data_IF_475668710875
#
_entry.id   IF_475668710875
#
_cell.length_a   1.000
_cell.length_b   1.000
_cell.length_c   1.000
_cell.angle_alpha   90.00
_cell.angle_beta   90.00
_cell.angle_gamma   90.00
#
_symmetry.space_group_name_H-M   'P 1'
#
loop_
_entity.id
_entity.type
_entity.pdbx_description
1 polymer ?
#
# COMPACT_ATOMS: atom_id res chain seq x y z
N UNK A 1 -14.64 -16.25 15.88
CA UNK A 1 -15.52 -16.64 14.49
C UNK A 1 -14.97 -16.05 13.17
N UNK A 2 -14.65 -16.40 12.06
CA UNK A 2 -13.86 -15.92 10.81
C UNK A 2 -15.44 -15.39 10.04
N UNK A 3 -14.80 -14.01 10.05
CA UNK A 3 -16.00 -13.69 8.75
C UNK A 3 -15.59 -12.61 8.08
N UNK A 4 -16.14 -12.16 6.77
CA UNK A 4 -15.72 -10.66 5.76
C UNK A 4 -16.24 -9.37 6.72
N UNK A 5 -14.78 -8.91 6.66
CA UNK A 5 -14.37 -7.16 7.54
C UNK A 5 -15.10 -6.52 6.66
N UNK A 6 -14.14 -6.56 5.25
CA UNK A 6 -14.35 -5.42 4.10
C UNK A 6 -14.69 -6.21 2.89
N UNK A 7 -15.02 -5.18 1.71
CA UNK A 7 -15.14 -6.08 0.53
C UNK A 7 -15.37 -4.90 -0.60
N UNK A 8 -14.06 -5.01 -1.40
CA UNK A 8 -13.85 -3.80 -2.42
C UNK A 8 -13.66 -4.48 -4.02
N UNK A 9 -14.06 -3.58 -4.75
CA UNK A 9 -13.64 -3.66 -6.21
C UNK A 9 -13.25 -2.02 -6.35
N UNK A 10 -12.44 -2.57 -7.88
CA UNK A 10 -11.56 -2.02 -8.72
C UNK A 10 -11.69 -1.96 -10.08
N UNK A 11 -12.77 -0.89 -10.51
CA UNK A 11 -13.58 -0.41 -11.72
C UNK A 11 -12.76 -0.59 -12.82
N UNK A 12 -11.52 0.05 -12.49
CA UNK A 12 -10.61 0.80 -13.89
C UNK A 12 -9.06 0.22 -13.28
N UNK A 13 -8.86 -0.45 -13.75
CA UNK A 13 -7.13 -1.18 -13.22
C UNK A 13 -6.58 -0.30 -12.92
N UNK A 14 -5.72 -0.25 -11.36
CA UNK A 14 -4.31 1.04 -11.12
C UNK A 14 -5.90 2.19 -10.74
N UNK A 15 -6.97 2.53 -10.57
CA UNK A 15 -7.60 3.53 -9.69
C UNK A 15 -8.20 3.15 -8.64
N UNK A 16 -8.55 4.02 -8.02
CA UNK A 16 -9.32 3.88 -6.74
C UNK A 16 -10.65 2.95 -6.24
N UNK A 17 -10.25 1.83 -5.30
CA UNK A 17 -11.28 0.93 -4.91
C UNK A 17 -12.65 1.63 -4.38
N UNK A 18 -13.40 0.61 -4.79
CA UNK A 18 -15.42 1.10 -3.80
C UNK A 18 -15.33 0.05 -3.05
N UNK A 19 -15.39 0.79 -1.81
CA UNK A 19 -16.19 -0.50 -0.70
C UNK A 19 -17.61 -0.91 -0.95
N UNK A 20 -17.62 -1.98 -0.36
CA UNK A 20 -19.12 -2.78 -0.83
C UNK A 20 -19.67 -3.21 0.39
N UNK A 21 -20.84 -3.10 0.51
CA UNK A 21 -21.34 -4.51 1.70
C UNK A 21 -21.88 -5.52 0.98
N UNK A 22 -21.72 -6.07 -0.40
CA UNK A 22 -22.44 -7.01 -0.86
C UNK A 22 -21.65 -7.35 -2.22
N UNK A 23 -21.67 -7.90 -2.76
CA UNK A 23 -21.38 -7.99 -4.37
C UNK A 23 -21.20 -9.66 -4.97
N UNK A 24 -21.51 -9.72 -6.12
CA UNK A 24 -21.72 -10.81 -6.56
C UNK A 24 -20.22 -11.46 -7.39
N UNK A 25 -20.01 -12.98 -6.89
CA UNK A 25 -18.94 -13.55 -8.04
C UNK A 25 -18.91 -13.86 -9.47
N UNK A 26 -18.11 -13.35 -10.13
CA UNK A 26 -18.40 -13.42 -12.05
C UNK A 26 -17.71 -14.61 -12.32
N UNK A 27 -17.05 -14.35 -13.93
CA UNK A 27 -16.44 -15.44 -14.28
C UNK A 27 -14.81 -15.36 -14.06
N UNK A 28 -14.73 -13.82 -14.07
CA UNK A 28 -13.31 -13.27 -13.90
C UNK A 28 -13.19 -12.33 -12.86
N UNK A 29 -13.86 -12.46 -11.75
CA UNK A 29 -13.43 -11.94 -10.63
C UNK A 29 -15.06 -11.26 -10.12
N UNK A 30 -15.09 -10.86 -9.01
CA UNK A 30 -16.75 -10.04 -8.70
C UNK A 30 -17.17 -9.31 -10.00
N UNK A 31 -17.93 -9.30 -9.83
CA UNK A 31 -18.67 -8.10 -11.13
C UNK A 31 -18.30 -7.18 -10.94
N UNK A 32 -18.18 -6.36 -12.12
CA UNK A 32 -17.46 -4.96 -12.51
C UNK A 32 -15.81 -4.90 -11.89
N UNK A 33 -15.21 -5.91 -11.40
CA UNK A 33 -13.69 -5.85 -10.73
C UNK A 33 -12.95 -5.67 -11.63
N UNK A 34 -11.95 -4.50 -12.04
CA UNK A 34 -10.99 -4.80 -13.46
C UNK A 34 -11.60 -5.13 -14.79
N UNK A 35 -12.51 -4.78 -14.94
CA UNK A 35 -13.60 -4.83 -16.25
C UNK A 35 -12.93 -4.25 -17.03
N UNK A 36 -12.43 -2.98 -16.56
CA UNK A 36 -11.41 -2.01 -17.18
C UNK A 36 -9.73 -1.74 -16.74
N UNK A 37 -9.39 -1.23 -17.73
CA UNK A 37 -7.88 -0.91 -18.01
C UNK A 37 -7.49 0.64 -18.82
N UNK A 38 -6.27 0.80 -18.77
CA UNK A 38 -6.07 2.19 -19.04
C UNK A 38 -4.63 1.46 -20.09
N UNK A 39 -4.29 1.19 -21.77
CA UNK A 39 -3.16 0.95 -22.14
C UNK A 39 -2.66 2.47 -22.92
N UNK A 40 -1.40 2.06 -23.14
CA UNK A 40 -0.91 2.85 -24.65
C UNK A 40 -1.72 2.17 -25.72
N UNK A 41 -1.43 3.13 -27.46
CA UNK A 41 -2.75 2.83 -28.67
C UNK A 41 -2.07 1.24 -28.74
N UNK A 42 -0.92 0.81 -28.39
CA UNK A 42 -0.23 -0.32 -28.81
C UNK A 42 -0.65 -1.67 -28.49
N UNK A 43 -1.36 -1.23 -27.56
CA UNK A 43 -2.79 -2.00 -26.60
C UNK A 43 -1.47 -2.69 -24.80
N UNK A 44 -0.39 -1.87 -24.78
CA UNK A 44 0.60 -2.11 -23.15
C UNK A 44 -0.30 -1.32 -22.54
N UNK A 45 -0.73 -1.94 -21.23
CA UNK A 45 -1.29 -1.79 -20.23
C UNK A 45 -0.52 -0.43 -19.56
N UNK A 46 -0.95 0.03 -19.01
CA UNK A 46 -0.53 1.61 -18.14
C UNK A 46 -1.07 1.10 -16.29
N UNK A 47 -0.27 1.59 -15.55
CA UNK A 47 -0.40 1.03 -14.34
C UNK A 47 -0.29 2.43 -13.15
N UNK A 48 -0.43 2.46 -12.11
CA UNK A 48 -0.29 3.24 -10.94
C UNK A 48 1.20 2.96 -9.97
N UNK A 49 1.67 2.39 -10.72
CA UNK A 49 3.14 1.92 -10.60
C UNK A 49 4.23 2.92 -11.05
N UNK A 50 3.70 3.14 -12.36
CA UNK A 50 4.28 4.17 -13.61
C UNK A 50 3.45 5.53 -13.28
N UNK A 51 2.16 5.45 -12.92
CA UNK A 51 1.50 6.60 -13.00
C UNK A 51 0.69 6.68 -12.05
N UNK A 52 1.10 6.65 -10.54
CA UNK A 52 0.21 7.43 -9.27
C UNK A 52 -0.89 7.95 -9.13
N UNK A 53 -1.03 9.23 -10.29
CA UNK A 53 -1.92 9.63 -10.24
C UNK A 53 -3.01 9.23 -10.55
N UNK A 54 -3.29 8.06 -11.40
CA UNK A 54 -4.89 7.19 -11.68
C UNK A 54 -5.44 6.53 -10.23
N UNK A 55 -4.57 6.68 -8.79
CA UNK A 55 -5.07 6.74 -7.47
C UNK A 55 -5.86 7.76 -7.53
N UNK A 56 -6.00 9.04 -7.95
CA UNK A 56 -6.64 10.26 -7.94
C UNK A 56 -7.88 9.84 -8.31
N UNK A 57 -8.27 9.09 -9.46
CA UNK A 57 -9.54 8.78 -10.36
C UNK A 57 -9.74 7.75 -9.87
N UNK A 58 -11.27 8.01 -9.69
CA UNK A 58 -12.67 7.08 -9.09
C UNK A 58 -13.34 6.73 -10.40
N UNK A 59 -13.76 5.46 -10.22
CA UNK A 59 -15.10 5.04 -10.94
C UNK A 59 -16.23 4.61 -10.37
N UNK A 60 -17.29 4.77 -10.88
CA UNK A 60 -18.49 3.79 -10.49
C UNK A 60 -19.79 3.09 -11.74
N UNK A 61 -19.90 2.05 -11.65
CA UNK A 61 -20.78 1.37 -12.66
C UNK A 61 -22.39 1.35 -11.98
N UNK A 62 -22.93 1.64 -12.87
CA UNK A 62 -24.68 1.45 -12.63
C UNK A 62 -25.09 1.26 -13.62
N UNK A 63 -25.68 -0.11 -13.53
CA UNK A 63 -26.38 -0.68 -14.80
C UNK A 63 -25.30 -1.10 -15.99
N UNK A 64 -25.12 -0.37 -17.29
CA UNK A 64 -24.33 -0.27 -18.05
C UNK A 64 -23.49 1.25 -18.00
N UNK A 65 -23.90 2.05 -17.37
CA UNK A 65 -23.30 3.62 -17.53
C UNK A 65 -22.21 3.69 -16.29
N UNK A 66 -20.58 3.83 -16.95
CA UNK A 66 -19.90 4.66 -16.35
C UNK A 66 -19.33 5.92 -16.17
N UNK A 67 -19.68 6.23 -14.76
CA UNK A 67 -19.26 7.14 -14.42
C UNK A 67 -17.75 7.78 -14.32
N UNK A 68 -16.87 8.45 -14.18
CA UNK A 68 -15.15 8.80 -13.93
C UNK A 68 -15.20 9.85 -13.14
N UNK A 69 -14.81 10.32 -12.31
CA UNK A 69 -13.95 11.50 -11.93
C UNK A 69 -12.97 11.42 -11.31
N UNK A 70 -12.43 12.79 -11.51
CA UNK A 70 -10.92 12.79 -11.40
C UNK A 70 -10.69 14.42 -10.27
N UNK A 71 -10.12 14.54 -9.62
CA UNK A 71 -10.15 15.49 -8.94
C UNK A 71 -9.99 17.15 -9.47
N UNK A 72 -9.46 17.05 -10.55
CA UNK A 72 -8.69 18.01 -11.54
C UNK A 72 -9.58 18.39 -12.92
N UNK A 73 -10.77 17.42 -12.80
CA UNK A 73 -11.54 17.03 -14.51
C UNK A 73 -12.70 17.34 -14.04
N UNK A 74 -13.30 17.45 -15.19
CA UNK A 74 -14.80 17.50 -15.35
C UNK A 74 -15.59 15.71 -15.20
N UNK A 75 -16.48 15.45 -14.61
CA UNK A 75 -17.16 14.03 -14.75
C UNK A 75 -17.30 13.58 -15.80
N UNK A 76 -16.76 12.47 -16.19
CA UNK A 76 -17.09 11.99 -17.74
C UNK A 76 -17.74 10.21 -17.85
N UNK A 77 -18.69 10.74 -18.45
CA UNK A 77 -19.89 9.12 -18.47
C UNK A 77 -19.76 8.86 -19.70
N UNK A 78 -20.28 7.31 -20.16
CA UNK A 78 -20.20 6.48 -20.95
C UNK A 78 -20.85 5.34 -20.84
N UNK A 79 -21.40 4.82 -21.95
CA UNK A 79 -22.26 3.77 -21.72
C UNK A 79 -21.00 2.42 -21.98
N UNK A 80 -21.41 1.20 -21.35
CA UNK A 80 -20.04 0.05 -21.93
C UNK A 80 -20.45 0.27 -23.87
N UNK A 81 -21.70 0.35 -23.90
CA UNK A 81 -22.38 -0.32 -25.43
C UNK A 81 -21.55 1.15 -26.86
N UNK A 82 -21.01 1.80 -25.96
CA UNK A 82 -20.15 2.91 -26.83
C UNK A 82 -18.84 2.42 -27.32
N UNK A 83 -18.68 1.54 -26.32
CA UNK A 83 -17.18 0.93 -26.86
C UNK A 83 -17.14 0.44 -28.56
N UNK A 84 -15.73 0.03 -29.31
CA UNK A 84 -15.61 -0.52 -30.20
C UNK A 84 -15.98 -1.69 -30.39
N UNK A 85 -17.17 -1.72 -31.36
CA UNK A 85 -17.32 -3.54 -31.48
C UNK A 85 -16.14 -4.55 -32.28
N UNK A 86 -15.24 -3.60 -32.74
CA UNK A 86 -13.98 -4.63 -32.81
C UNK A 86 -13.06 -4.98 -31.88
N UNK A 87 -12.61 -6.15 -32.00
CA UNK A 87 -11.87 -6.64 -30.53
C UNK A 87 -10.26 -6.66 -31.05
N UNK A 88 -9.70 -5.63 -29.61
CA UNK A 88 -7.93 -4.95 -30.47
C UNK A 88 -7.32 -5.36 -29.53
N UNK A 89 -6.46 -6.05 -29.66
CA UNK A 89 -4.89 -7.27 -29.17
C UNK A 89 -4.69 -5.89 -27.84
N UNK A 90 -4.21 -6.07 -26.72
CA UNK A 90 -4.07 -6.42 -25.70
C UNK A 90 -2.75 -7.33 -24.90
N UNK A 91 -2.40 -6.50 -23.46
CA UNK A 91 -1.69 -7.54 -22.51
C UNK A 91 -1.71 -7.12 -21.17
N UNK A 92 -1.42 -8.45 -20.31
CA UNK A 92 -1.13 -8.27 -18.88
C UNK A 92 0.02 -9.33 -18.70
N UNK A 93 1.44 -9.16 -18.07
CA UNK A 93 1.89 -9.63 -18.12
C UNK A 93 2.35 -10.69 -18.84
N UNK A 94 2.65 -10.46 -20.07
CA UNK A 94 2.78 -11.20 -21.09
C UNK A 94 1.43 -12.47 -21.25
N UNK A 95 0.43 -11.94 -20.96
CA UNK A 95 -0.74 -12.87 -21.05
C UNK A 95 -1.58 -12.11 -21.87
N UNK A 96 -1.41 -12.22 -23.42
CA UNK A 96 -2.26 -11.80 -24.66
C UNK A 96 -3.58 -12.32 -24.78
N UNK A 97 -4.61 -11.30 -24.69
CA UNK A 97 -5.95 -11.30 -25.43
C UNK A 97 -6.64 -10.54 -25.82
N UNK A 98 -7.94 -9.96 -26.57
CA UNK A 98 -8.27 -8.81 -26.96
C UNK A 98 -9.28 -8.25 -26.08
N UNK A 99 -9.50 -7.21 -26.21
CA UNK A 99 -10.10 -5.34 -25.72
C UNK A 99 -11.05 -4.71 -26.37
N UNK A 100 -12.34 -4.19 -26.13
CA UNK A 100 -12.99 -3.09 -27.22
C UNK A 100 -12.41 -1.84 -26.80
N UNK A 101 -11.82 -0.89 -27.61
CA UNK A 101 -11.32 0.56 -27.21
C UNK A 101 -12.89 1.72 -26.67
N UNK A 102 -12.44 2.56 -25.51
CA UNK A 102 -13.54 3.35 -25.57
C UNK A 102 -13.43 4.55 -26.91
N UNK A 103 -14.89 5.15 -26.98
CA UNK A 103 -14.32 6.56 -27.76
C UNK A 103 -13.85 7.55 -27.48
N UNK A 104 -13.47 8.45 -28.71
CA UNK A 104 -11.80 8.88 -28.70
C UNK A 104 -12.36 10.53 -27.38
N UNK A 105 -13.54 10.40 -26.79
CA UNK A 105 -13.56 11.72 -26.01
C UNK A 105 -13.41 11.52 -24.65
N UNK A 106 -13.59 9.80 -24.46
CA UNK A 106 -12.82 9.09 -22.88
C UNK A 106 -11.73 9.09 -22.88
N UNK A 107 -10.64 8.53 -23.98
CA UNK A 107 -9.76 8.36 -24.08
C UNK A 107 -8.93 9.36 -24.07
N UNK A 108 -9.24 10.82 -24.80
CA UNK A 108 -8.93 12.18 -24.40
C UNK A 108 -8.66 12.45 -22.74
N UNK A 109 -9.88 12.06 -21.98
CA UNK A 109 -9.99 12.45 -20.61
C UNK A 109 -8.94 11.36 -20.03
N UNK A 110 -8.35 10.65 -20.40
CA UNK A 110 -7.45 9.98 -19.78
C UNK A 110 -6.03 10.62 -19.81
N UNK A 111 -6.14 10.95 -21.18
CA UNK A 111 -4.80 11.46 -22.01
C UNK A 111 -4.42 12.46 -21.09
N UNK A 112 -4.97 13.67 -21.06
CA UNK A 112 -4.97 14.68 -20.50
C UNK A 112 -4.56 14.71 -19.01
N UNK A 113 -4.86 13.79 -18.19
CA UNK A 113 -4.43 13.31 -16.66
C UNK A 113 -3.31 12.46 -17.17
N UNK A 114 -3.09 12.00 -17.84
CA UNK A 114 -1.60 11.57 -17.99
C UNK A 114 -0.47 12.12 -18.95
N UNK A 115 -0.82 12.87 -19.70
CA UNK A 115 -0.05 14.05 -20.64
C UNK A 115 0.26 13.10 -21.82
N UNK A 116 -0.08 11.76 -22.41
CA UNK A 116 0.00 10.84 -22.84
C UNK A 116 -0.84 10.72 -23.60
N UNK A 117 -0.85 9.92 -25.36
CA UNK A 117 -2.42 9.16 -25.96
C UNK A 117 -2.01 8.02 -25.13
N UNK A 118 -3.47 7.38 -24.95
CA UNK A 118 -4.26 6.78 -24.00
C UNK A 118 -5.27 6.17 -24.59
N UNK A 119 -5.16 4.66 -24.07
CA UNK A 119 -6.95 4.42 -25.03
C UNK A 119 -7.40 3.48 -23.28
N UNK A 120 -8.37 4.20 -23.24
CA UNK A 120 -9.52 3.08 -22.19
C UNK A 120 -9.93 1.85 -23.20
N UNK A 121 -9.80 0.52 -22.36
CA UNK A 121 -10.45 -0.60 -22.85
C UNK A 121 -11.40 -1.29 -21.88
N UNK A 122 -12.15 -2.20 -22.62
CA UNK A 122 -12.85 -2.80 -22.08
C UNK A 122 -13.15 -4.42 -22.24
N UNK A 123 -13.28 -5.43 -21.21
CA UNK A 123 -13.01 -7.03 -21.98
C UNK A 123 -13.66 -7.40 -22.82
N UNK A 124 -15.27 -6.65 -22.84
CA UNK A 124 -16.31 -7.03 -23.22
C UNK A 124 -17.12 -8.44 -22.39
N UNK A 125 -18.51 -8.67 -22.88
CA UNK A 125 -18.98 -9.92 -21.83
C UNK A 125 -18.60 -10.78 -21.68
N UNK A 126 -17.70 -11.20 -22.91
CA UNK A 126 -17.30 -12.46 -23.06
C UNK A 126 -15.36 -12.60 -22.96
N UNK A 127 -15.05 -13.12 -21.94
CA UNK A 127 -13.91 -13.12 -21.45
C UNK A 127 -13.02 -13.52 -22.45
N UNK A 128 -11.92 -13.33 -22.93
CA UNK A 128 -10.81 -14.59 -23.95
C UNK A 128 -9.62 -14.29 -22.91
N UNK A 129 -9.39 -13.69 -22.17
CA UNK A 129 -8.66 -13.59 -21.13
C UNK A 129 -8.50 -15.27 -19.72
N UNK A 130 -7.18 -15.93 -19.56
CA UNK A 130 -7.25 -17.27 -18.82
C UNK A 130 -6.40 -17.07 -18.01
N UNK A 131 -6.36 -17.34 -16.48
CA UNK A 131 -5.37 -17.74 -15.74
C UNK A 131 -4.05 -18.55 -16.72
N UNK A 132 -2.77 -18.29 -16.44
CA UNK A 132 -1.64 -19.12 -16.80
C UNK A 132 -1.92 -20.73 -16.17
N UNK A 133 -1.99 -20.57 -14.95
CA UNK A 133 -1.91 -22.26 -13.92
C UNK A 133 -3.00 -22.65 -14.11
N UNK A 134 -4.18 -22.00 -13.72
CA UNK A 134 -6.10 -22.68 -14.50
C UNK A 134 -6.54 -22.12 -16.03
N UNK A 135 -5.74 -22.61 -17.18
CA UNK A 135 -6.55 -22.69 -18.21
C UNK A 135 -8.15 -22.33 -18.60
N UNK A 136 -8.51 -23.35 -17.78
CA UNK A 136 -10.09 -23.02 -17.45
C UNK A 136 -10.52 -21.77 -17.03
N UNK A 137 -10.20 -20.73 -15.89
CA UNK A 137 -10.20 -20.29 -15.06
C UNK A 137 -10.13 -18.69 -15.67
N UNK A 138 -11.17 -18.03 -16.21
CA UNK A 138 -11.19 -16.57 -16.51
C UNK A 138 -10.73 -15.60 -15.50
N UNK A 139 -10.45 -14.55 -16.15
CA UNK A 139 -9.58 -13.66 -15.03
C UNK A 139 -9.94 -12.03 -16.04
N UNK A 140 -10.00 -10.87 -15.18
CA UNK A 140 -10.63 -10.03 -15.44
C UNK A 140 -8.84 -8.97 -16.11
N UNK A 141 -8.90 -7.90 -15.82
CA UNK A 141 -7.65 -6.93 -16.17
C UNK A 141 -6.54 -6.85 -14.94
N UNK A 142 -7.28 -7.61 -13.67
CA UNK A 142 -6.91 -7.83 -12.78
C UNK A 142 -5.00 -8.37 -12.58
N UNK A 143 -3.92 -8.64 -12.24
CA UNK A 143 -2.82 -8.95 -12.49
C UNK A 143 -2.98 -10.51 -12.80
N UNK A 144 -2.92 -11.43 -11.67
CA UNK A 144 -3.04 -12.80 -12.42
C UNK A 144 -4.20 -13.84 -12.06
N UNK A 145 -4.62 -13.19 -10.81
CA UNK A 145 -5.84 -14.33 -10.25
C UNK A 145 -7.10 -13.28 -10.12
N UNK A 146 -8.54 -13.90 -10.39
CA UNK A 146 -9.76 -12.99 -9.95
C UNK A 146 -9.88 -12.50 -8.55
N UNK A 147 -9.77 -13.25 -7.49
CA UNK A 147 -9.89 -12.72 -6.33
C UNK A 147 -8.66 -12.83 -5.40
N UNK A 148 -8.58 -11.58 -4.84
CA UNK A 148 -7.75 -11.48 -3.43
C UNK A 148 -8.09 -11.27 -2.11
N UNK A 149 -8.01 -12.19 -1.21
CA UNK A 149 -7.70 -12.42 0.39
C UNK A 149 -6.95 -11.85 1.30
N UNK A 150 -7.30 -11.13 1.96
CA UNK A 150 -6.51 -10.48 3.07
C UNK A 150 -7.45 -10.52 4.19
N UNK A 151 -5.83 -11.23 5.48
CA UNK A 151 -6.82 -10.80 6.61
C UNK A 151 -6.15 -9.94 7.69
N UNK A 152 -7.42 -9.26 8.31
CA UNK A 152 -6.81 -7.97 8.84
C UNK A 152 -6.06 -7.91 9.26
N UNK A 153 -5.63 -9.11 10.56
CA UNK A 153 -4.82 -9.69 11.85
C UNK A 153 -3.52 -9.52 11.00
N UNK A 154 -3.51 -9.75 9.77
CA UNK A 154 -2.40 -9.74 9.06
C UNK A 154 -1.69 -8.17 8.99
N UNK A 155 -2.41 -7.76 8.63
CA UNK A 155 -2.35 -5.85 8.28
C UNK A 155 -2.01 -5.37 9.31
N UNK A 156 -2.87 -5.69 10.88
CA UNK A 156 -2.29 -5.12 11.81
C UNK A 156 -1.26 -5.44 12.26
N UNK A 157 -0.96 -6.42 11.96
CA UNK A 157 0.67 -7.16 12.59
C UNK A 157 1.60 -6.00 11.67
N UNK A 158 1.54 -6.45 10.60
CA UNK A 158 2.30 -5.32 9.39
C UNK A 158 2.68 -3.55 9.70
N UNK A 159 1.39 -3.48 9.73
CA UNK A 159 1.17 -1.70 10.72
C UNK A 159 1.89 -1.25 11.86
N UNK A 160 1.61 -2.10 12.85
CA UNK A 160 3.05 -2.76 13.82
C UNK A 160 4.03 -2.79 14.10
N UNK A 161 4.54 -3.02 12.73
CA UNK A 161 5.85 -3.56 12.22
C UNK A 161 6.44 -2.35 11.38
N UNK A 162 5.61 -1.57 10.97
CA UNK A 162 5.89 -0.38 9.65
C UNK A 162 6.22 1.06 10.48
N UNK A 163 7.08 1.83 10.23
CA UNK A 163 7.37 3.04 10.97
C UNK A 163 6.36 4.53 10.00
N UNK A 164 5.65 3.50 8.83
CA UNK A 164 4.88 4.72 8.06
C UNK A 164 2.86 4.23 8.69
N UNK A 165 2.18 5.23 8.55
CA UNK A 165 0.92 4.97 8.63
C UNK A 165 0.54 4.38 6.99
N UNK A 166 -0.10 3.10 7.68
CA UNK A 166 -0.30 2.60 6.35
C UNK A 166 -1.96 2.27 6.05
N UNK A 167 -2.42 2.40 4.74
CA UNK A 167 -3.88 2.09 4.22
C UNK A 167 -3.89 0.81 3.72
N UNK A 168 -5.21 -0.55 4.45
CA UNK A 168 -4.63 -1.56 4.13
C UNK A 168 -5.74 -1.72 2.45
N UNK A 169 -6.11 -0.56 2.00
CA UNK A 169 -6.42 -0.18 0.19
C UNK A 169 -5.24 -0.58 -0.28
N UNK A 170 -4.35 -0.24 -0.28
CA UNK A 170 -3.04 -0.39 -0.63
C UNK A 170 -2.21 -1.53 -1.34
N UNK A 171 -3.07 -2.31 -0.66
CA UNK A 171 -2.67 -3.86 -0.96
C UNK A 171 -3.87 -4.58 -1.68
N UNK A 172 -4.99 -3.92 -2.23
CA UNK A 172 -5.80 -3.66 -3.12
C UNK A 172 -6.71 -5.48 -3.21
N UNK A 173 -6.83 -6.04 -2.19
CA UNK A 173 -7.31 -6.93 -1.64
C UNK A 173 -9.11 -6.55 -2.19
N UNK A 174 -9.51 -7.92 -2.44
CA UNK A 174 -11.40 -8.22 -3.13
C UNK A 174 -11.81 -7.81 -1.65
N UNK A 175 -11.21 -9.15 -0.84
CA UNK A 175 -12.24 -9.98 0.46
C UNK A 175 -11.13 -9.22 1.92
N UNK A 176 -11.17 -8.92 2.36
CA UNK A 176 -10.66 -8.84 4.11
C UNK A 176 -11.46 -9.34 5.42
N UNK A 177 -10.57 -10.08 5.79
CA UNK A 177 -11.60 -11.22 6.68
C UNK A 177 -10.90 -10.38 7.75
N UNK A 178 -12.09 -11.00 8.81
CA UNK A 178 -11.32 -10.52 10.82
C UNK A 178 -11.56 -12.38 11.00
N UNK A 179 -10.93 -12.03 12.40
CA UNK A 179 -11.06 -13.59 13.56
C UNK A 179 -10.53 -14.29 13.44
N UNK A 180 -9.35 -14.37 12.49
CA UNK A 180 -8.09 -15.53 12.17
C UNK A 180 -7.13 -14.73 12.86
N UNK A 181 -6.22 -15.44 13.34
CA UNK A 181 -4.84 -15.01 13.65
C UNK A 181 -4.01 -14.80 12.91
N UNK A 182 -2.74 -13.51 12.84
CA UNK A 182 -2.19 -13.07 11.98
C UNK A 182 -1.23 -14.06 11.07
N UNK A 183 -1.94 -13.91 9.69
CA UNK A 183 -0.81 -14.83 8.89
C UNK A 183 -2.10 -16.28 8.38
N UNK A 184 -3.07 -16.44 9.33
CA UNK A 184 -3.74 -18.33 9.19
C UNK A 184 -3.71 -18.36 8.07
N UNK A 185 -4.07 -17.58 7.13
CA UNK A 185 -4.55 -17.49 5.80
C UNK A 185 -3.65 -18.32 5.24
N UNK A 186 -2.26 -17.82 5.14
CA UNK A 186 -1.37 -18.76 4.88
C UNK A 186 -1.72 -20.79 4.11
N UNK A 187 -1.77 -20.87 5.58
CA UNK A 187 -2.22 -22.18 5.58
C UNK A 187 -3.47 -23.01 5.23
N UNK A 188 -4.34 -21.71 4.27
CA UNK A 188 -5.54 -22.64 3.59
C UNK A 188 -5.75 -22.91 2.06
N UNK A 189 -6.40 -24.18 2.62
CA UNK A 189 -6.57 -24.45 0.79
C UNK A 189 -7.49 -24.25 0.11
N UNK A 190 -8.85 -24.43 0.93
CA UNK A 190 -10.21 -24.62 0.58
C UNK A 190 -10.81 -23.41 1.47
N UNK A 191 -11.51 -22.43 0.76
CA UNK A 191 -12.65 -22.01 1.66
C UNK A 191 -13.99 -21.68 1.16
N UNK A 192 -15.03 -21.69 2.22
CA UNK A 192 -16.39 -21.55 2.14
C UNK A 192 -16.55 -20.43 2.48
N UNK A 193 -17.79 -19.10 2.13
CA UNK A 193 -17.88 -17.96 2.14
C UNK A 193 -19.55 -17.80 1.49
N UNK A 194 -20.34 -18.03 2.82
CA UNK A 194 -21.92 -18.47 2.46
C UNK A 194 -21.69 -19.55 1.38
N UNK A 195 -22.85 -19.30 0.15
CA UNK A 195 -22.49 -20.25 -0.87
C UNK A 195 -21.52 -21.01 -1.51
N UNK A 196 -20.83 -19.34 -1.62
CA UNK A 196 -19.30 -19.80 -2.49
C UNK A 196 -18.02 -20.33 -2.29
N UNK A 197 -17.55 -21.25 -2.88
CA UNK A 197 -16.44 -21.97 -2.06
C UNK A 197 -15.07 -21.80 -3.18
N UNK A 198 -14.17 -21.15 -2.66
CA UNK A 198 -12.86 -20.52 -3.48
C UNK A 198 -11.32 -21.72 -2.79
N UNK A 199 -11.04 -21.68 -3.70
CA UNK A 199 -9.79 -22.17 -3.43
C UNK A 199 -8.32 -21.18 -3.53
N UNK A 200 -7.47 -21.40 -2.45
CA UNK A 200 -6.66 -20.49 -2.33
C UNK A 200 -5.39 -21.01 -2.80
N UNK A 201 -5.06 -20.53 -4.00
CA UNK A 201 -3.81 -21.25 -5.44
C UNK A 201 -2.41 -20.66 -5.24
N UNK A 202 -2.49 -19.34 -4.56
CA UNK A 202 -0.89 -18.90 -4.01
C UNK A 202 -0.64 -17.76 -3.76
N UNK A 203 0.13 -17.41 -2.57
CA UNK A 203 0.30 -16.03 -2.18
C UNK A 203 1.09 -15.43 -3.17
N UNK A 204 0.24 -14.10 -2.27
CA UNK A 204 0.14 -12.72 -3.75
C UNK A 204 1.76 -12.10 -3.42
N UNK A 205 2.17 -11.74 -4.60
CA UNK A 205 3.79 -11.09 -4.18
C UNK A 205 3.31 -9.72 -4.61
N UNK A 206 4.03 -9.15 -3.76
CA UNK A 206 4.05 -7.64 -3.86
C UNK A 206 4.77 -7.02 -4.74
N UNK A 207 4.19 -5.76 -5.14
CA UNK A 207 5.26 -4.71 -5.81
C UNK A 207 4.84 -3.48 -5.12
N UNK A 208 5.44 -2.43 -6.00
CA UNK A 208 5.87 -1.06 -5.96
C UNK A 208 4.73 -0.41 -5.74
N UNK A 209 2.99 -0.83 -6.26
CA UNK A 209 1.95 0.08 -5.85
C UNK A 209 1.72 0.00 -4.49
N UNK A 210 2.29 -0.84 -3.61
CA UNK A 210 1.79 -0.95 -2.28
C UNK A 210 2.59 -0.31 -1.70
N UNK A 211 3.45 0.98 -2.05
CA UNK A 211 4.37 1.67 -1.13
C UNK A 211 3.87 3.34 -1.91
N UNK A 212 2.77 3.59 -1.97
CA UNK A 212 1.93 4.74 -2.58
C UNK A 212 0.79 4.51 -1.58
N UNK A 213 0.84 6.30 -1.01
CA UNK A 213 -0.54 6.78 -0.26
C UNK A 213 -1.39 6.84 -1.62
N UNK A 214 -2.80 5.35 -1.75
CA UNK A 214 -3.81 5.73 -2.46
C UNK A 214 -4.46 7.16 -2.16
N UNK A 215 -4.39 7.94 -1.20
CA UNK A 215 -5.42 9.25 -0.84
C UNK A 215 -4.53 10.47 -1.72
N UNK A 216 -3.29 10.78 -1.21
CA UNK A 216 -2.15 11.95 -2.20
C UNK A 216 -1.75 11.69 -3.46
N UNK A 217 -1.48 9.93 -3.74
CA UNK A 217 -0.97 9.62 -4.89
C UNK A 217 0.30 9.76 -5.02
N UNK A 218 1.32 9.97 -3.52
CA UNK A 218 2.68 9.92 -3.49
C UNK A 218 3.06 8.87 -2.92
N UNK A 219 4.55 8.45 -2.75
CA UNK A 219 5.49 7.12 -2.56
C UNK A 219 5.69 7.32 -0.85
N UNK A 220 5.02 6.49 -0.35
CA UNK A 220 5.33 6.26 1.17
C UNK A 220 7.39 6.23 1.33
N UNK A 221 7.50 7.08 2.90
CA UNK A 221 8.67 7.38 2.43
C UNK A 221 9.61 5.48 2.92
N UNK A 222 10.89 5.79 2.12
CA UNK A 222 11.43 4.76 2.90
C UNK A 222 11.50 3.22 1.85
N UNK A 223 10.81 3.45 0.67
CA UNK A 223 10.05 1.81 0.44
C UNK A 223 9.18 1.50 0.84
N UNK A 224 8.02 1.85 1.85
CA UNK A 224 7.35 1.15 2.83
C UNK A 224 6.24 0.67 2.05
N UNK A 225 5.47 -0.02 2.10
CA UNK A 225 5.82 -1.27 3.38
C UNK A 225 6.37 -2.51 2.70
N UNK A 226 7.15 -2.36 1.73
CA UNK A 226 7.83 -3.43 0.89
C UNK A 226 8.93 -3.66 1.92
N UNK A 227 9.74 -2.71 2.24
CA UNK A 227 11.12 -2.69 3.37
C UNK A 227 10.64 -3.81 4.61
N UNK A 228 9.42 -3.37 4.97
CA UNK A 228 9.06 -3.44 6.10
C UNK A 228 8.61 -5.30 6.35
N UNK A 229 7.76 -5.77 4.90
CA UNK A 229 7.39 -6.78 4.55
C UNK A 229 8.35 -7.95 4.52
N UNK A 230 9.64 -7.42 3.76
CA UNK A 230 10.94 -8.16 3.62
C UNK A 230 11.83 -8.97 4.67
N UNK A 231 11.60 -8.31 6.09
CA UNK A 231 11.85 -8.78 6.82
C UNK A 231 11.12 -10.44 7.42
N UNK A 232 9.71 -10.27 7.01
CA UNK A 232 9.23 -11.74 7.49
C UNK A 232 8.43 -12.42 6.59
N UNK A 233 8.28 -11.70 5.10
CA UNK A 233 7.36 -12.09 4.46
C UNK A 233 8.40 -12.37 2.96
N UNK A 234 9.90 -12.19 2.87
CA UNK A 234 10.66 -12.47 1.86
C UNK A 234 10.52 -13.94 1.68
N UNK A 235 10.70 -14.55 0.66
CA UNK A 235 11.07 -16.13 0.15
C UNK A 235 12.85 -16.03 -0.13
N UNK A 236 13.20 -16.96 -0.30
CA UNK A 236 14.80 -17.22 -0.26
C UNK A 236 14.83 -16.71 -1.82
N UNK A 237 14.23 -16.45 -2.67
CA UNK A 237 14.46 -15.67 -3.99
C UNK A 237 14.37 -14.19 -3.89
N UNK A 238 13.61 -14.11 -2.91
CA UNK A 238 13.64 -12.51 -2.56
C UNK A 238 12.26 -11.59 -3.02
N UNK A 239 10.84 -12.89 -3.21
CA UNK A 239 9.56 -12.19 -3.14
C UNK A 239 9.09 -12.14 -2.11
N UNK A 240 8.66 -10.88 -1.89
CA UNK A 240 8.19 -10.76 -1.01
C UNK A 240 6.40 -10.97 -1.23
N UNK A 241 5.92 -11.72 -0.17
CA UNK A 241 4.28 -11.86 -0.12
C UNK A 241 3.74 -11.52 1.05
N UNK A 242 2.18 -10.94 0.97
CA UNK A 242 0.77 -10.74 1.36
C UNK A 242 -0.28 -10.53 0.66
N UNK A 243 -0.80 -12.01 1.62
CA UNK A 243 -2.55 -11.74 0.92
C UNK A 243 -2.26 -13.14 0.16
N UNK A 244 -3.59 -13.53 -0.22
CA UNK A 244 -3.93 -14.74 -0.92
C UNK A 244 -4.84 -14.89 -2.48
N UNK A 245 -4.23 -15.21 -3.36
CA UNK A 245 -4.66 -15.53 -4.23
C UNK A 245 -5.99 -16.46 -4.43
N UNK A 246 -7.11 -16.69 -4.85
CA UNK A 246 -7.73 -17.39 -4.78
C UNK A 246 -8.76 -16.86 -6.66
N UNK A 247 -9.21 -18.14 -6.36
CA UNK A 247 -10.51 -18.80 -7.56
C UNK A 247 -11.86 -19.54 -7.36
N UNK A 248 -12.74 -18.90 -7.50
CA UNK A 248 -14.08 -19.43 -7.25
C UNK A 248 -14.20 -20.76 -7.74
N UNK A 249 -14.96 -21.90 -7.37
CA UNK A 249 -15.40 -23.05 -7.70
C UNK A 249 -17.07 -23.17 -8.65
N UNK A 250 -17.91 -21.82 -7.77
CA UNK A 250 -19.12 -21.78 -8.20
C UNK A 250 -19.43 -20.08 -7.85
N UNK A 251 -20.36 -19.76 -8.71
CA UNK A 251 -20.79 -18.48 -8.16
C UNK A 251 -22.31 -18.51 -7.21
N UNK A 252 -22.00 -16.90 -6.63
CA UNK A 252 -22.83 -16.38 -5.81
C UNK A 252 -22.72 -15.01 -5.51
N UNK A 253 -23.61 -14.26 -4.23
CA UNK A 253 -23.15 -13.18 -3.93
C UNK A 253 -22.88 -13.52 -2.60
N UNK A 254 -21.96 -12.76 -1.97
CA UNK A 254 -21.29 -12.55 -0.75
C UNK A 254 -21.47 -11.38 -0.30
N UNK A 255 -21.37 -11.06 1.34
CA UNK A 255 -22.05 -10.03 1.74
C UNK A 255 -20.62 -9.71 3.09
N UNK A 256 -20.28 -8.48 3.49
CA UNK A 256 -19.92 -8.10 5.12
C UNK A 256 -20.41 -8.99 5.89
N UNK A 257 -19.85 -8.94 6.63
CA UNK A 257 -20.17 -10.94 7.96
C UNK A 257 -20.40 -11.84 7.82
N UNK A 258 -20.64 -12.28 6.23
CA UNK A 258 -20.80 -13.34 6.15
C UNK A 258 -19.52 -14.47 6.63
N UNK A 259 -19.78 -15.67 7.71
CA UNK A 259 -19.06 -16.28 7.90
C UNK A 259 -18.02 -17.13 6.69
N UNK A 260 -17.15 -17.51 7.04
CA UNK A 260 -15.66 -17.98 6.46
C UNK A 260 -15.47 -19.24 7.19
N UNK A 261 -15.48 -20.14 6.58
CA UNK A 261 -15.37 -21.56 6.59
C UNK A 261 -14.17 -21.76 6.32
N UNK A 262 -13.07 -22.98 6.35
CA UNK A 262 -11.76 -23.42 6.37
C UNK A 262 -12.20 -24.81 6.01
N UNK A 263 -12.53 -25.31 5.37
CA UNK A 263 -13.01 -26.40 5.02
C UNK A 263 -11.64 -27.25 4.46
N UNK A 264 -10.57 -26.97 3.65
CA UNK A 264 -9.40 -27.99 3.57
C UNK A 264 -7.80 -27.26 4.06
N UNK A 265 -7.10 -27.80 4.43
CA UNK A 265 -5.73 -26.36 4.98
C UNK A 265 -4.50 -27.10 4.09
N UNK A 266 -3.36 -26.30 3.67
CA UNK A 266 -2.42 -26.56 3.19
C UNK A 266 -1.08 -26.37 4.04
N UNK A 267 -0.13 -26.79 3.63
CA UNK A 267 1.20 -26.04 4.84
C UNK A 267 1.72 -25.04 3.86
N UNK A 268 1.75 -23.87 4.81
CA UNK A 268 1.92 -22.53 4.45
C UNK A 268 3.53 -22.41 3.91
N UNK A 269 3.67 -21.42 3.00
CA UNK A 269 4.86 -21.09 2.15
C UNK A 269 5.86 -20.62 3.35
N UNK A 270 6.68 -21.18 3.25
CA UNK A 270 8.17 -20.94 3.97
C UNK A 270 8.92 -19.09 3.35
N UNK A 271 9.18 -18.32 4.57
CA UNK A 271 9.71 -17.35 4.40
C UNK A 271 10.73 -17.16 5.58
N UNK A 272 11.52 -16.28 5.11
CA UNK A 272 12.99 -15.53 5.57
C UNK A 272 12.60 -15.01 6.94
N UNK A 273 12.69 -15.21 7.47
CA UNK A 273 12.66 -14.05 9.26
C UNK A 273 13.81 -13.69 9.75
N UNK A 274 14.18 -12.14 8.98
CA UNK A 274 15.54 -11.78 9.45
C UNK A 274 14.51 -10.01 9.95
N UNK A 275 14.23 -10.17 10.77
CA UNK A 275 14.09 -8.62 11.72
C UNK A 275 15.09 -8.15 11.90
N UNK A 276 14.77 -6.85 11.69
CA UNK A 276 16.35 -6.03 12.07
C UNK A 276 16.22 -6.32 13.74
N UNK A 277 17.45 -6.34 14.61
CA UNK A 277 17.52 -6.41 15.72
C UNK A 277 16.90 -5.27 16.09
N UNK A 278 16.14 -5.69 17.29
CA UNK A 278 15.60 -4.23 17.93
C UNK A 278 16.84 -3.32 18.33
N UNK A 279 17.00 -2.10 17.94
CA UNK A 279 18.27 -1.59 18.57
C UNK A 279 17.05 -0.71 20.05
N UNK A 280 16.44 -1.95 20.80
CA UNK A 280 16.49 -1.29 22.35
C UNK A 280 17.91 -1.04 22.65
N UNK A 281 18.35 0.47 22.42
CA UNK A 281 18.56 1.17 23.13
C UNK A 281 17.77 1.77 24.36
N UNK A 282 18.08 0.89 25.34
CA UNK A 282 17.53 1.34 26.66
C UNK A 282 18.05 2.74 26.71
N UNK A 283 16.98 3.89 27.24
CA UNK A 283 17.37 5.10 27.23
C UNK A 283 18.39 4.78 28.26
N UNK A 284 19.60 5.49 27.68
CA UNK A 284 20.91 5.75 28.02
C UNK A 284 21.07 7.43 28.97
N UNK A 285 20.66 7.01 30.32
CA UNK A 285 20.64 8.27 31.32
C UNK A 285 21.64 9.21 31.56
N UNK A 286 21.88 9.84 31.24
CA UNK A 286 23.30 10.88 31.29
C UNK A 286 22.63 12.29 31.81
N UNK A 287 23.51 13.34 32.17
CA UNK A 287 23.59 14.43 32.27
C UNK A 287 23.78 15.56 31.65
N UNK A 288 23.21 16.74 31.28
CA UNK A 288 23.27 17.88 30.80
C UNK A 288 23.47 19.01 31.80
N UNK A 289 25.44 19.14 31.55
CA UNK A 289 25.53 20.49 32.43
C UNK A 289 25.67 22.17 31.63
N UNK A 290 25.21 22.70 32.48
CA UNK A 290 24.87 24.02 31.53
C UNK A 290 25.25 25.58 32.79
N UNK A 291 26.34 25.87 32.62
CA UNK A 291 26.71 26.48 33.49
C UNK A 291 26.92 26.04 35.31
N UNK A 292 26.52 26.30 35.92
CA UNK A 292 25.88 26.13 37.40
C UNK A 292 24.77 24.89 37.56
N UNK A 293 24.23 24.51 36.35
CA UNK A 293 22.79 23.45 36.51
C UNK A 293 23.32 21.79 36.08
N UNK A 294 23.09 21.26 36.30
CA UNK A 294 23.23 19.88 36.00
C UNK A 294 21.79 19.00 35.83
N UNK A 295 21.37 18.67 35.06
CA UNK A 295 20.37 18.03 34.68
C UNK A 295 19.71 16.29 34.43
N UNK A 296 19.45 15.41 35.19
CA UNK A 296 18.91 14.48 34.40
C UNK A 296 18.48 13.98 33.31
N UNK A 297 19.23 13.17 32.41
CA UNK A 297 18.63 13.23 30.42
C UNK A 297 18.77 12.45 29.72
N UNK A 298 18.90 11.90 28.80
CA UNK A 298 18.88 10.89 27.38
C UNK A 298 19.26 10.70 26.47
N UNK A 299 19.69 10.12 25.57
CA UNK A 299 20.28 9.67 24.59
C UNK A 299 19.10 9.51 23.32
N UNK A 300 17.81 10.39 23.46
CA UNK A 300 16.71 9.77 22.82
C UNK A 300 15.92 11.31 22.72
N UNK A 301 16.28 12.43 23.43
CA UNK A 301 15.19 13.79 23.67
C UNK A 301 16.49 14.79 23.06
N UNK A 302 16.38 16.06 22.36
CA UNK A 302 17.29 17.29 21.83
C UNK A 302 17.66 17.53 23.22
N UNK A 303 18.74 18.10 22.84
CA UNK A 303 19.56 18.76 24.19
C UNK A 303 18.55 19.71 24.97
N UNK A 304 17.62 20.59 23.25
CA UNK A 304 16.97 21.93 24.03
C UNK A 304 15.80 21.47 24.79
N UNK A 305 15.29 20.12 24.34
CA UNK A 305 13.94 19.89 25.12
C UNK A 305 14.28 19.44 26.39
N UNK A 306 15.41 19.00 26.63
CA UNK A 306 15.52 18.71 27.68
C UNK A 306 15.79 19.36 28.75
N UNK A 307 16.73 20.72 28.50
CA UNK A 307 16.57 21.78 29.13
C UNK A 307 15.30 22.80 29.29
N UNK A 308 14.71 23.16 28.32
CA UNK A 308 13.14 23.41 28.78
C UNK A 308 12.19 22.69 29.33
N UNK A 309 12.41 21.47 29.90
CA UNK A 309 11.41 20.34 30.70
C UNK A 309 12.38 20.66 32.13
N UNK A 310 13.69 21.14 32.00
CA UNK A 310 14.01 21.07 33.98
C UNK A 310 14.06 22.77 33.77
N UNK A 311 13.43 23.54 33.07
CA UNK A 311 12.95 24.89 33.17
C UNK A 311 14.30 25.96 32.88
N UNK A 312 15.20 25.35 32.42
CA UNK A 312 16.52 26.35 31.93
C UNK A 312 16.17 26.58 30.37
N UNK A 313 15.83 28.24 30.40
CA UNK A 313 16.15 28.87 29.11
C UNK A 313 17.02 29.02 28.15
N UNK A 314 17.01 28.87 26.94
CA UNK A 314 17.79 28.83 26.02
C UNK A 314 16.78 29.20 24.61
N UNK A 315 18.00 30.49 23.79
CA UNK A 315 17.28 31.21 22.95
C UNK A 315 16.97 29.83 21.72
N UNK A 316 15.77 30.23 21.18
CA UNK A 316 15.02 29.30 20.29
C UNK A 316 14.31 29.90 19.33
N UNK A 317 14.32 29.48 18.17
CA UNK A 317 12.83 29.95 17.01
C UNK A 317 12.59 28.45 16.28
N UNK A 318 13.35 27.99 15.69
CA UNK A 318 12.61 26.96 14.46
C UNK A 318 12.86 25.36 14.92
N UNK A 319 13.74 24.58 16.18
CA UNK A 319 13.46 23.43 16.74
C UNK A 319 14.19 22.62 15.60
N UNK A 320 14.23 23.16 14.06
CA UNK A 320 15.07 22.14 12.93
C UNK A 320 16.60 23.06 12.79
N UNK A 321 16.71 22.98 13.78
CA UNK A 321 18.78 23.41 13.18
C UNK A 321 19.20 24.65 12.40
N UNK A 322 18.29 24.90 11.78
CA UNK A 322 17.51 26.05 10.60
C UNK A 322 18.57 27.70 11.24
N UNK A 323 17.47 27.98 12.13
CA UNK A 323 17.79 29.79 12.65
C UNK A 323 19.18 29.64 13.03
N UNK A 324 19.70 28.93 13.70
CA UNK A 324 20.93 29.08 14.62
C UNK A 324 21.00 29.74 15.56
N UNK A 325 19.72 30.09 16.09
CA UNK A 325 19.52 30.69 17.64
C UNK A 325 19.62 30.02 18.84
N UNK A 326 19.88 28.49 18.97
CA UNK A 326 19.73 27.68 19.60
C UNK A 326 21.60 26.81 19.83
N UNK A 327 21.73 27.56 19.53
CA UNK A 327 24.01 27.73 19.21
C UNK A 327 24.35 27.78 20.84
N UNK A 328 24.88 26.43 21.18
CA UNK A 328 26.00 26.49 22.51
C UNK A 328 27.35 26.46 22.25
N UNK A 329 28.19 26.32 22.98
CA UNK A 329 29.25 25.61 22.75
C UNK A 329 29.89 24.25 23.57
N UNK A 330 29.89 22.88 22.52
CA UNK A 330 30.24 21.93 23.67
C UNK A 330 31.35 21.98 24.03
N UNK A 331 31.77 21.61 25.50
CA UNK A 331 32.95 21.29 26.39
C UNK A 331 33.69 20.60 26.72
N UNK A 332 32.23 19.49 26.96
CA UNK A 332 32.99 18.40 27.46
C UNK A 332 31.92 17.00 26.66
N UNK A 333 32.56 16.12 26.40
CA UNK A 333 31.19 14.77 25.93
C UNK A 333 30.61 14.77 24.44
N UNK A 334 30.21 13.76 23.88
CA UNK A 334 29.87 13.79 22.36
C UNK A 334 28.57 13.71 22.28
N UNK A 335 27.91 14.38 21.32
CA UNK A 335 26.60 14.72 20.67
C UNK A 335 26.18 14.06 19.00
N UNK A 336 24.92 13.20 18.53
CA UNK A 336 24.21 12.99 17.79
C UNK A 336 24.13 13.91 16.66
N UNK A 337 24.25 14.05 16.11
CA UNK A 337 23.26 14.71 15.42
C UNK A 337 21.93 14.68 14.88
N UNK A 338 21.10 15.49 14.38
CA UNK A 338 19.92 15.02 13.81
C UNK A 338 20.21 15.68 12.40
N UNK A 339 20.63 16.58 11.98
CA UNK A 339 20.58 17.66 11.16
C UNK A 339 22.15 17.57 10.48
N UNK A 340 22.37 17.92 8.91
CA UNK A 340 24.03 17.61 8.76
C UNK A 340 23.93 19.41 9.51
N UNK A 341 23.80 20.34 9.79
CA UNK A 341 24.28 21.38 9.78
C UNK A 341 24.32 21.37 11.14
N UNK A 342 23.56 20.95 11.94
CA UNK A 342 23.64 21.21 14.14
C UNK A 342 24.99 21.26 14.41
N UNK A 343 25.80 20.54 13.65
CA UNK A 343 27.65 19.86 14.41
C UNK A 343 28.45 21.73 13.44
N UNK A 344 28.57 22.73 14.16
CA UNK A 344 29.45 23.80 13.64
C UNK A 344 31.06 23.53 13.59
N UNK A 345 31.64 24.14 13.44
CA UNK A 345 33.28 24.80 13.65
C UNK A 345 33.61 25.11 14.85
N UNK A 346 34.69 24.68 16.06
CA UNK A 346 34.38 25.08 17.23
C UNK A 346 33.94 24.41 18.22
N UNK A 347 33.60 23.47 18.11
CA UNK A 347 32.83 22.80 18.99
C UNK A 347 31.37 23.70 19.22
N UNK A 348 30.97 23.77 18.40
CA UNK A 348 29.69 24.59 18.56
C UNK A 348 28.51 24.05 18.34
N UNK A 349 27.75 23.71 18.00
CA UNK A 349 26.34 22.56 18.15
C UNK A 349 25.23 23.51 18.75
N UNK A 350 23.95 23.02 17.86
CA UNK A 350 22.49 23.35 17.78
C UNK A 350 21.94 22.87 18.82
N UNK A 351 21.62 23.16 20.22
CA UNK A 351 20.18 22.35 20.98
C UNK A 351 19.60 21.79 20.56
N UNK A 352 18.78 22.40 19.67
CA UNK A 352 17.23 21.74 19.28
C UNK A 352 17.71 20.71 17.55
N UNK A 353 19.05 20.56 17.43
CA UNK A 353 18.57 19.78 16.74
C UNK A 353 20.15 18.24 16.90
N UNK A 354 20.66 18.23 18.34
CA UNK A 354 22.02 17.38 18.85
C UNK A 354 21.30 16.98 20.18
N UNK A 355 21.41 15.77 20.20
CA UNK A 355 21.34 14.60 21.15
C UNK A 355 22.71 13.81 22.08
N UNK A 356 22.51 14.01 22.93
CA UNK A 356 23.63 13.63 24.04
C UNK A 356 23.77 11.73 23.60
N UNK A 357 25.23 11.75 23.69
CA UNK A 357 25.36 10.02 23.75
C UNK A 357 25.94 9.86 24.72
N UNK A 358 25.80 10.21 25.90
CA UNK A 358 27.01 10.23 27.47
C UNK A 358 26.24 11.64 28.15
N UNK A 359 27.12 11.92 29.11
CA UNK A 359 27.45 13.27 29.92
C UNK A 359 27.94 14.06 29.29
N UNK A 360 27.35 15.17 28.99
CA UNK A 360 27.73 16.60 28.20
C UNK A 360 27.93 17.51 29.04
N UNK A 361 28.63 18.28 28.88
CA UNK A 361 28.85 19.81 29.53
C UNK A 361 29.05 21.03 28.39
N UNK A 362 27.85 21.77 28.43
CA UNK A 362 27.43 22.94 27.40
C UNK A 362 27.73 24.37 27.86
N UNK A 363 28.17 25.51 27.02
CA UNK A 363 28.50 26.84 27.30
C UNK A 363 27.33 27.99 26.51
#
# INVERSE_FOLDING_TARGET
>A
MISINQLYIYPIKSIQGIKLTKVNTAEGGFEHDRILMISEPDGTFITAREYPQLLKTSAIIIGNEVHISHPSMTTIRLNLDEFSNSQEKTEVWDNHFTSHIAPIRVNQFFSQILQKDVQLRWLGHQLSRRTKRYPQVPVSFADRYPYLLLNKASFDYLQQQCPEKLDIRQFRSNIIIQGALPFAEDGWKTIKIGKVIFDIVKPCARCALTTIDINCANPLNNGEPLKTLRYFRSDEQGQIDFGMNMIARNHGTISVHDKVEVLERQLAKNYIKTFPSEIKSEIQLCTITLGNKTIQANDKQTILEQLEQNGIALPYSCRTGICGRCLVVLKKGKVRSLTQSAIKRNNRILACSCVPMGDIVIE
#
